data_IF_435902862244
#
_entry.id   IF_435902862244
#
_cell.length_a   1.000
_cell.length_b   1.000
_cell.length_c   1.000
_cell.angle_alpha   90.00
_cell.angle_beta   90.00
_cell.angle_gamma   90.00
#
_symmetry.space_group_name_H-M   'P 1'
#
loop_
_entity.id
_entity.type
_entity.pdbx_description
1 polymer ?
#
# COMPACT_ATOMS: atom_id res chain seq x y z
N UNK A 1 -2.65 -52.33 6.46
CA UNK A 1 -2.60 -53.84 5.99
C UNK A 1 -4.36 -54.04 5.94
N UNK A 2 -5.33 -53.80 4.61
CA UNK A 2 -5.82 -54.56 4.19
C UNK A 2 -5.93 -54.39 2.59
N UNK A 3 -5.46 -55.24 2.28
CA UNK A 3 -5.05 -55.70 0.43
C UNK A 3 -6.57 -56.16 0.06
N UNK A 4 -7.12 -55.63 -1.15
CA UNK A 4 -8.08 -55.89 -1.84
C UNK A 4 -7.89 -55.78 -3.57
N UNK A 5 -7.14 -55.67 -4.30
CA UNK A 5 -6.90 -56.57 -5.56
C UNK A 5 -8.36 -56.16 -6.49
N UNK A 6 -8.28 -55.28 -7.42
CA UNK A 6 -8.65 -55.28 -8.78
C UNK A 6 -9.00 -56.22 -9.43
N UNK A 7 -10.16 -56.44 -9.88
CA UNK A 7 -10.55 -57.79 -11.29
C UNK A 7 -10.80 -56.60 -12.46
N UNK A 8 -10.20 -56.53 -12.88
CA UNK A 8 -10.91 -55.99 -15.20
C UNK A 8 -11.07 -57.28 -15.43
N UNK A 9 -12.51 -57.20 -16.42
CA UNK A 9 -12.75 -57.89 -17.48
C UNK A 9 -14.16 -56.89 -18.14
N UNK A 10 -14.12 -56.94 -19.59
CA UNK A 10 -13.84 -55.81 -20.44
C UNK A 10 -15.64 -55.75 -21.14
N UNK A 11 -15.69 -54.66 -22.13
CA UNK A 11 -16.93 -54.26 -22.89
C UNK A 11 -17.60 -53.09 -22.97
N UNK A 12 -17.23 -51.90 -23.24
CA UNK A 12 -17.18 -51.65 -24.94
C UNK A 12 -16.48 -50.59 -25.33
N UNK A 13 -15.62 -50.75 -26.16
CA UNK A 13 -14.59 -49.86 -26.74
C UNK A 13 -15.38 -48.82 -27.90
N UNK A 14 -15.69 -47.94 -28.23
CA UNK A 14 -15.62 -46.79 -29.22
C UNK A 14 -14.70 -46.41 -29.60
N UNK A 15 -14.22 -46.64 -30.76
CA UNK A 15 -12.64 -45.99 -31.11
C UNK A 15 -13.18 -44.72 -31.96
N UNK A 16 -12.56 -43.49 -31.84
CA UNK A 16 -11.97 -42.72 -32.94
C UNK A 16 -10.54 -42.16 -32.39
N UNK A 17 -9.82 -41.61 -33.60
CA UNK A 17 -8.16 -41.90 -33.30
C UNK A 17 -7.84 -40.91 -33.11
N UNK A 18 -6.70 -40.21 -31.87
CA UNK A 18 -5.41 -39.77 -32.07
C UNK A 18 -6.18 -38.38 -30.97
N UNK A 19 -5.66 -38.79 -29.77
CA UNK A 19 -5.43 -37.48 -28.57
C UNK A 19 -6.09 -38.40 -27.16
N UNK A 20 -5.57 -38.39 -26.28
CA UNK A 20 -6.02 -39.08 -25.22
C UNK A 20 -6.71 -38.57 -24.25
N UNK A 21 -7.44 -38.54 -23.58
CA UNK A 21 -8.34 -38.15 -22.72
C UNK A 21 -9.28 -38.89 -21.84
N UNK A 22 -8.60 -39.47 -20.59
CA UNK A 22 -9.08 -40.35 -19.89
C UNK A 22 -10.26 -39.23 -18.92
N UNK A 23 -11.51 -39.68 -19.06
CA UNK A 23 -12.44 -39.27 -18.14
C UNK A 23 -12.74 -39.95 -16.94
N UNK A 24 -12.55 -39.65 -15.53
CA UNK A 24 -12.80 -40.75 -14.49
C UNK A 24 -13.96 -40.29 -14.06
N UNK A 25 -14.98 -40.90 -14.44
CA UNK A 25 -16.29 -40.60 -13.75
C UNK A 25 -16.39 -41.41 -12.57
N UNK A 26 -16.67 -40.70 -11.20
CA UNK A 26 -16.91 -41.24 -9.74
C UNK A 26 -18.59 -41.02 -9.20
N UNK A 27 -19.23 -41.58 -9.18
CA UNK A 27 -19.97 -41.69 -8.37
C UNK A 27 -20.21 -41.44 -6.59
N UNK A 28 -20.94 -40.53 -6.49
CA UNK A 28 -20.98 -40.19 -5.18
C UNK A 28 -22.24 -39.70 -4.74
N UNK A 29 -23.00 -41.01 -3.97
CA UNK A 29 -24.23 -40.07 -3.43
C UNK A 29 -24.47 -39.62 -2.27
N UNK A 30 -24.39 -37.77 -2.15
CA UNK A 30 -25.14 -37.32 -1.24
C UNK A 30 -25.63 -36.09 -2.03
N UNK A 31 -26.64 -36.02 -0.93
CA UNK A 31 -27.82 -35.08 -0.92
C UNK A 31 -28.00 -33.70 -2.10
N UNK A 32 -29.21 -33.68 -3.31
CA UNK A 32 -29.91 -32.54 -3.75
C UNK A 32 -28.14 -31.90 -4.13
N UNK A 33 -28.71 -32.11 -5.97
CA UNK A 33 -28.26 -31.42 -6.96
C UNK A 33 -26.92 -32.12 -7.70
N UNK A 34 -26.55 -32.31 -8.94
CA UNK A 34 -25.52 -33.03 -9.27
C UNK A 34 -24.74 -31.72 -9.83
N UNK A 35 -23.63 -31.33 -9.18
CA UNK A 35 -22.57 -30.77 -10.01
C UNK A 35 -21.45 -31.55 -10.72
N UNK A 36 -21.18 -31.01 -11.93
CA UNK A 36 -20.38 -31.81 -12.55
C UNK A 36 -18.82 -30.90 -12.41
N UNK A 37 -17.92 -31.79 -11.58
CA UNK A 37 -16.68 -30.85 -11.87
C UNK A 37 -16.00 -31.46 -12.85
N UNK A 38 -15.61 -30.72 -13.91
CA UNK A 38 -14.28 -31.51 -14.91
C UNK A 38 -13.26 -30.18 -14.83
N UNK A 39 -12.25 -31.12 -14.44
CA UNK A 39 -10.51 -30.66 -14.02
C UNK A 39 -9.77 -31.03 -14.89
N UNK A 40 -8.83 -29.61 -15.98
CA UNK A 40 -8.38 -30.19 -16.85
C UNK A 40 -7.00 -29.82 -16.11
N UNK A 41 -6.29 -30.86 -16.36
CA UNK A 41 -4.68 -30.56 -15.69
C UNK A 41 -3.91 -30.48 -16.57
N UNK A 42 -3.16 -28.97 -17.27
CA UNK A 42 -2.70 -28.83 -18.14
C UNK A 42 -0.52 -28.94 -17.47
N UNK A 43 -0.05 -29.46 -18.37
CA UNK A 43 1.26 -30.10 -18.16
C UNK A 43 2.18 -29.10 -19.40
N UNK A 44 2.89 -28.49 -18.93
CA UNK A 44 3.84 -27.24 -19.66
C UNK A 44 5.11 -27.61 -19.77
N UNK A 45 5.28 -27.94 -21.56
CA UNK A 45 7.19 -28.12 -21.63
C UNK A 45 7.48 -26.70 -22.27
N UNK A 46 8.41 -25.88 -22.18
CA UNK A 46 8.91 -24.91 -22.83
C UNK A 46 8.55 -23.64 -23.62
N UNK A 47 9.47 -22.75 -22.89
CA UNK A 47 9.83 -21.18 -23.28
C UNK A 47 8.61 -20.19 -24.21
N UNK A 48 8.97 -19.08 -23.52
CA UNK A 48 9.13 -17.87 -23.91
C UNK A 48 7.52 -17.40 -24.43
N UNK A 49 6.68 -16.34 -23.78
CA UNK A 49 6.02 -14.88 -23.93
C UNK A 49 5.39 -14.74 -25.28
N UNK A 50 4.16 -14.60 -24.97
CA UNK A 50 3.01 -13.56 -25.56
C UNK A 50 2.07 -13.54 -24.48
N UNK A 51 1.50 -12.41 -24.43
CA UNK A 51 0.31 -11.34 -23.47
C UNK A 51 -0.82 -11.70 -24.17
N UNK A 52 -2.00 -12.48 -23.59
CA UNK A 52 -3.01 -12.30 -24.36
C UNK A 52 -3.95 -12.85 -23.08
N UNK A 53 -5.24 -11.60 -22.84
CA UNK A 53 -6.16 -11.42 -21.71
C UNK A 53 -7.26 -12.59 -21.48
N UNK A 54 -8.02 -12.91 -20.67
CA UNK A 54 -9.00 -14.07 -20.22
C UNK A 54 -10.17 -13.36 -20.51
N UNK A 55 -10.75 -13.17 -21.61
CA UNK A 55 -12.19 -12.61 -21.94
C UNK A 55 -13.48 -13.87 -21.07
N UNK A 56 -13.86 -13.49 -20.21
CA UNK A 56 -15.27 -14.11 -19.87
C UNK A 56 -16.32 -14.01 -20.54
N UNK A 57 -16.98 -14.97 -21.58
CA UNK A 57 -18.21 -15.18 -21.46
C UNK A 57 -18.63 -15.54 -20.99
N UNK A 58 -19.78 -14.83 -20.52
CA UNK A 58 -21.46 -15.40 -19.42
C UNK A 58 -21.94 -16.04 -20.01
N UNK A 59 -22.47 -16.64 -19.18
CA UNK A 59 -23.32 -18.02 -19.49
C UNK A 59 -24.88 -17.53 -20.15
N UNK A 60 -25.12 -16.07 -20.53
CA UNK A 60 -26.53 -15.60 -20.75
C UNK A 60 -27.04 -16.06 -22.06
N UNK A 61 -26.56 -16.54 -22.72
CA UNK A 61 -26.83 -17.22 -24.20
C UNK A 61 -27.22 -17.97 -24.45
N UNK A 62 -27.90 -18.93 -23.44
CA UNK A 62 -28.23 -20.45 -23.85
C UNK A 62 -29.91 -20.13 -23.31
N UNK A 63 -30.24 -19.10 -22.33
CA UNK A 63 -32.18 -19.00 -22.36
C UNK A 63 -32.77 -18.44 -23.34
N UNK A 64 -31.80 -17.77 -24.43
CA UNK A 64 -33.18 -17.69 -25.08
C UNK A 64 -33.35 -18.46 -26.31
N UNK A 65 -32.56 -19.21 -26.73
CA UNK A 65 -32.91 -20.61 -27.82
C UNK A 65 -34.28 -21.21 -27.67
N UNK A 66 -34.97 -21.44 -26.56
CA UNK A 66 -35.91 -22.55 -26.43
C UNK A 66 -37.65 -21.93 -26.19
N UNK A 67 -37.87 -20.67 -26.61
CA UNK A 67 -39.02 -20.13 -26.77
C UNK A 67 -39.42 -19.75 -28.37
N UNK A 68 -38.77 -20.12 -29.14
CA UNK A 68 -38.41 -19.54 -30.68
C UNK A 68 -39.37 -20.74 -31.22
N UNK A 69 -39.97 -21.78 -30.77
CA UNK A 69 -40.45 -23.06 -31.68
C UNK A 69 -41.50 -23.82 -31.44
N UNK A 70 -43.02 -22.58 -31.23
CA UNK A 70 -44.36 -23.15 -31.21
C UNK A 70 -45.20 -22.58 -31.80
N UNK A 71 -45.09 -22.37 -33.22
CA UNK A 71 -45.92 -21.76 -33.86
C UNK A 71 -46.06 -21.99 -35.29
N UNK A 72 -46.17 -23.04 -35.91
CA UNK A 72 -46.36 -23.38 -37.40
C UNK A 72 -47.66 -23.68 -37.42
N UNK A 73 -48.20 -22.60 -38.30
CA UNK A 73 -49.82 -22.80 -38.76
C UNK A 73 -50.10 -24.31 -39.52
N UNK A 74 -51.44 -24.66 -39.08
CA UNK A 74 -52.35 -25.63 -39.86
C UNK A 74 -53.25 -24.75 -40.83
N UNK A 75 -53.45 -24.86 -42.01
CA UNK A 75 -54.59 -24.12 -42.91
C UNK A 75 -55.58 -24.98 -42.92
N UNK A 76 -57.03 -24.37 -42.43
CA UNK A 76 -57.98 -25.03 -42.66
C UNK A 76 -59.05 -23.89 -42.73
N UNK A 77 -59.73 -23.78 -44.50
CA UNK A 77 -60.30 -23.31 -44.99
C UNK A 77 -61.78 -23.39 -44.66
N UNK A 78 -63.00 -22.50 -44.58
CA UNK A 78 -64.17 -22.88 -44.88
C UNK A 78 -65.20 -22.43 -43.38
N UNK A 79 -65.98 -21.95 -43.06
CA UNK A 79 -67.66 -21.30 -43.01
C UNK A 79 -67.76 -21.32 -41.68
N UNK A 80 -68.39 -19.95 -41.27
CA UNK A 80 -69.58 -19.47 -40.05
C UNK A 80 -69.41 -18.38 -39.10
N UNK A 81 -70.30 -17.67 -39.24
CA UNK A 81 -70.26 -16.35 -38.52
C UNK A 81 -69.97 -17.26 -37.39
N UNK A 82 -68.94 -16.18 -36.82
CA UNK A 82 -68.58 -16.74 -34.89
C UNK A 82 -69.54 -15.66 -34.37
N UNK A 83 -70.63 -16.45 -33.83
CA UNK A 83 -71.22 -16.05 -32.33
C UNK A 83 -70.50 -15.58 -31.70
N UNK A 84 -70.64 -14.17 -30.70
CA UNK A 84 -69.63 -14.16 -29.82
C UNK A 84 -70.21 -14.78 -28.89
N UNK A 85 -69.65 -15.81 -27.86
CA UNK A 85 -69.97 -16.38 -26.85
C UNK A 85 -69.61 -15.76 -25.20
N UNK A 86 -69.89 -15.49 -24.40
CA UNK A 86 -69.83 -14.73 -23.10
C UNK A 86 -68.51 -14.98 -22.73
N UNK A 87 -67.75 -15.92 -22.55
CA UNK A 87 -66.33 -16.78 -22.86
C UNK A 87 -65.54 -15.57 -23.03
N UNK A 88 -65.42 -14.85 -24.59
CA UNK A 88 -64.96 -14.56 -25.44
C UNK A 88 -64.32 -12.89 -24.78
N UNK A 89 -65.33 -12.28 -24.12
CA UNK A 89 -64.86 -10.61 -23.07
C UNK A 89 -63.79 -11.38 -21.64
N UNK A 90 -64.28 -12.65 -20.94
CA UNK A 90 -63.21 -13.03 -19.88
C UNK A 90 -61.60 -13.64 -20.59
N UNK A 91 -61.53 -13.49 -21.73
CA UNK A 91 -60.20 -14.38 -22.37
C UNK A 91 -59.20 -12.86 -22.88
N UNK A 92 -60.29 -11.65 -23.64
CA UNK A 92 -59.54 -10.28 -23.55
C UNK A 92 -58.74 -10.03 -22.51
N UNK A 93 -60.05 -9.81 -21.08
CA UNK A 93 -59.50 -9.65 -19.81
C UNK A 93 -58.21 -9.83 -19.62
N UNK A 94 -58.41 -11.42 -19.33
CA UNK A 94 -56.76 -12.04 -18.87
C UNK A 94 -55.76 -11.75 -20.15
N UNK A 95 -56.06 -11.59 -21.27
CA UNK A 95 -54.52 -11.35 -22.25
C UNK A 95 -54.05 -10.06 -21.83
N UNK A 96 -55.71 -9.01 -21.33
CA UNK A 96 -54.48 -7.75 -21.06
C UNK A 96 -53.85 -7.35 -19.85
N UNK A 97 -54.44 -8.31 -18.91
CA UNK A 97 -53.40 -8.71 -17.28
C UNK A 97 -52.54 -8.77 -17.86
N UNK A 98 -52.50 -10.45 -18.61
CA UNK A 98 -51.10 -10.66 -18.78
C UNK A 98 -49.67 -9.69 -19.38
N UNK A 99 -50.61 -8.71 -20.83
CA UNK A 99 -49.57 -7.71 -21.23
C UNK A 99 -49.27 -6.32 -20.11
N UNK A 100 -49.97 -6.31 -19.17
CA UNK A 100 -49.99 -5.43 -18.20
C UNK A 100 -48.83 -6.14 -17.21
N UNK A 101 -48.85 -7.25 -16.82
CA UNK A 101 -47.41 -8.02 -15.75
C UNK A 101 -46.55 -8.02 -16.44
N UNK A 102 -46.44 -8.43 -18.05
CA UNK A 102 -45.36 -8.23 -18.58
C UNK A 102 -44.29 -7.24 -18.66
N UNK A 103 -45.25 -5.61 -18.77
CA UNK A 103 -44.67 -4.82 -18.74
C UNK A 103 -44.13 -4.40 -17.44
N UNK A 104 -44.80 -4.48 -16.13
CA UNK A 104 -44.22 -4.69 -14.95
C UNK A 104 -43.15 -5.14 -14.63
N UNK A 105 -43.09 -6.62 -14.86
CA UNK A 105 -41.95 -7.56 -14.85
C UNK A 105 -40.67 -6.64 -15.49
N UNK A 106 -40.76 -5.85 -17.08
CA UNK A 106 -39.53 -5.57 -17.45
C UNK A 106 -39.47 -4.18 -17.13
N UNK A 107 -40.38 -3.44 -15.96
CA UNK A 107 -39.58 -2.25 -15.31
C UNK A 107 -39.02 -2.80 -14.27
N UNK A 108 -39.33 -3.52 -13.29
CA UNK A 108 -38.60 -4.71 -12.38
C UNK A 108 -37.24 -5.07 -12.53
N UNK A 109 -37.15 -5.24 -14.17
CA UNK A 109 -35.72 -6.17 -14.08
C UNK A 109 -34.98 -4.74 -14.53
N UNK A 110 -35.25 -3.41 -15.51
CA UNK A 110 -34.78 -2.15 -16.03
C UNK A 110 -34.37 -1.53 -14.38
N UNK A 111 -35.23 -2.02 -13.01
CA UNK A 111 -34.67 -1.20 -12.05
C UNK A 111 -33.69 -2.02 -11.01
N UNK A 112 -33.86 -3.24 -11.14
CA UNK A 112 -32.73 -4.31 -10.50
C UNK A 112 -31.66 -3.94 -11.43
N UNK A 113 -31.57 -3.97 -12.67
CA UNK A 113 -30.46 -4.11 -13.26
C UNK A 113 -29.50 -2.05 -13.10
N UNK A 114 -30.42 -1.18 -12.58
CA UNK A 114 -30.01 0.15 -12.46
C UNK A 114 -29.10 0.03 -10.97
N UNK A 115 -29.93 -0.79 -9.73
CA UNK A 115 -30.07 -0.45 -8.67
C UNK A 115 -28.30 -1.60 -8.71
N UNK A 116 -28.25 -2.52 -9.07
CA UNK A 116 -26.99 -3.78 -9.24
C UNK A 116 -25.56 -2.72 -10.07
N UNK A 117 -25.96 -1.80 -10.72
CA UNK A 117 -25.32 -0.80 -11.49
C UNK A 117 -24.29 0.60 -10.19
N UNK A 118 -25.73 0.68 -9.50
CA UNK A 118 -25.23 1.70 -8.42
C UNK A 118 -24.28 1.28 -7.44
N UNK A 119 -24.90 0.12 -6.72
CA UNK A 119 -24.01 -0.91 -6.02
C UNK A 119 -22.82 -1.17 -6.44
N UNK A 120 -22.54 -1.96 -7.56
CA UNK A 120 -21.01 -1.57 -8.38
C UNK A 120 -20.31 -0.70 -7.86
N UNK A 121 -20.93 0.82 -8.36
CA UNK A 121 -20.27 1.94 -8.66
C UNK A 121 -19.54 2.39 -6.95
N UNK A 122 -21.10 2.38 -6.20
CA UNK A 122 -20.64 2.26 -4.61
C UNK A 122 -19.14 1.60 -3.94
N UNK A 123 -19.62 0.37 -4.06
CA UNK A 123 -18.29 -0.43 -3.71
C UNK A 123 -17.14 0.26 -4.37
N UNK A 124 -17.16 0.63 -5.37
CA UNK A 124 -15.36 1.22 -6.13
C UNK A 124 -15.41 2.27 -5.27
N UNK A 125 -16.05 3.37 -5.06
CA UNK A 125 -16.15 4.11 -4.29
C UNK A 125 -15.63 4.13 -3.30
N UNK A 126 -16.27 2.80 -2.65
CA UNK A 126 -15.65 2.82 -1.09
C UNK A 126 -14.66 2.31 -1.11
N UNK A 127 -14.04 1.44 -1.41
CA UNK A 127 -12.63 1.09 -2.30
C UNK A 127 -11.50 2.27 -2.29
N UNK A 128 -11.91 2.80 -3.07
CA UNK A 128 -10.94 3.98 -3.43
C UNK A 128 -10.95 5.02 -2.33
N UNK A 129 -12.30 5.29 -1.38
CA UNK A 129 -11.77 6.45 -0.92
C UNK A 129 -11.00 5.69 0.91
N UNK A 130 -11.34 4.22 0.71
CA UNK A 130 -10.14 3.17 1.37
C UNK A 130 -8.95 3.51 1.55
N UNK A 131 -8.49 3.57 0.17
CA UNK A 131 -7.11 3.77 -0.24
C UNK A 131 -6.23 5.14 -0.03
N UNK A 132 -7.70 5.95 -0.41
CA UNK A 132 -7.02 7.59 -0.52
C UNK A 132 -6.73 7.83 1.52
N UNK A 133 -7.41 7.20 2.16
CA UNK A 133 -7.47 7.28 3.60
C UNK A 133 -6.35 6.80 4.55
N UNK A 134 -6.27 5.40 3.71
CA UNK A 134 -4.51 4.33 4.20
C UNK A 134 -3.63 5.52 3.84
N UNK A 135 -3.57 6.11 2.45
CA UNK A 135 -2.34 6.89 2.12
C UNK A 135 -2.13 8.31 2.81
N UNK A 136 -3.28 9.40 3.24
CA UNK A 136 -3.39 10.00 3.87
C UNK A 136 -3.10 9.59 5.46
N UNK A 137 -3.07 8.90 5.78
CA UNK A 137 -2.90 8.70 7.59
C UNK A 137 -1.37 8.00 7.36
N UNK A 138 -0.60 7.37 6.15
CA UNK A 138 0.56 7.36 6.26
C UNK A 138 1.44 8.86 6.30
N UNK A 139 0.70 9.49 5.39
CA UNK A 139 1.59 10.76 5.32
C UNK A 139 1.26 11.92 6.67
N UNK A 140 -0.17 11.74 7.10
CA UNK A 140 0.32 11.86 8.72
C UNK A 140 1.12 11.46 9.39
N UNK A 141 1.22 10.75 9.96
CA UNK A 141 2.25 9.80 10.73
C UNK A 141 3.65 9.95 10.41
N UNK A 142 3.92 10.69 9.35
CA UNK A 142 5.31 10.90 9.05
C UNK A 142 5.06 12.24 8.95
N UNK A 143 4.57 13.64 8.84
CA UNK A 143 4.38 14.55 9.31
C UNK A 143 4.22 15.23 10.84
N UNK A 144 3.55 14.22 11.38
CA UNK A 144 3.63 14.44 13.11
C UNK A 144 4.76 13.92 13.46
N UNK A 145 6.00 13.30 13.13
CA UNK A 145 6.74 12.94 13.53
C UNK A 145 7.94 14.32 13.82
N UNK A 146 8.14 14.91 15.26
CA UNK A 146 8.86 15.59 15.13
C UNK A 146 10.48 15.61 16.11
N UNK A 147 11.46 16.31 15.23
CA UNK A 147 12.49 15.81 16.22
C UNK A 147 13.40 17.12 16.71
N UNK A 148 13.70 17.56 17.49
CA UNK A 148 14.68 18.36 17.20
C UNK A 148 15.19 18.89 19.08
N UNK A 149 16.38 19.59 18.74
CA UNK A 149 17.15 19.51 20.02
C UNK A 149 18.34 20.74 19.75
N UNK A 150 18.40 21.27 21.03
CA UNK A 150 19.30 22.89 21.11
C UNK A 150 19.85 22.55 22.32
N UNK A 151 21.03 22.69 22.50
CA UNK A 151 22.46 22.53 23.84
C UNK A 151 23.02 23.27 23.60
N UNK A 152 24.09 23.47 24.69
CA UNK A 152 24.57 24.30 24.98
C UNK A 152 25.91 24.19 26.25
N UNK A 153 26.57 24.97 26.69
CA UNK A 153 27.69 24.29 27.21
C UNK A 153 27.10 25.26 28.97
N UNK A 154 26.50 24.94 30.04
CA UNK A 154 26.20 25.70 31.47
C UNK A 154 27.73 26.56 31.55
N UNK A 155 28.81 25.96 31.80
CA UNK A 155 29.44 26.80 32.08
C UNK A 155 30.47 27.35 30.65
N UNK A 156 31.42 28.31 31.03
CA UNK A 156 32.08 29.70 30.54
C UNK A 156 33.25 30.32 31.06
N UNK A 157 34.28 29.63 30.53
CA UNK A 157 34.70 29.35 29.12
C UNK A 157 35.13 27.22 29.56
N UNK A 158 34.89 26.46 28.68
CA UNK A 158 34.92 25.36 28.15
C UNK A 158 36.83 25.14 27.74
N UNK A 159 36.81 24.40 29.30
CA UNK A 159 38.24 24.04 29.13
C UNK A 159 38.67 22.55 28.72
N UNK A 160 39.38 22.38 28.10
CA UNK A 160 40.02 20.96 27.92
C UNK A 160 38.96 19.59 27.60
N UNK A 161 38.55 19.67 26.21
CA UNK A 161 37.74 19.18 26.31
C UNK A 161 38.49 17.44 25.51
N UNK A 162 39.80 17.89 25.28
CA UNK A 162 40.92 16.89 24.68
C UNK A 162 40.83 17.13 23.78
N UNK A 163 42.01 16.37 22.81
CA UNK A 163 42.31 16.61 21.68
C UNK A 163 41.48 15.30 20.73
N UNK A 164 41.22 15.38 19.89
CA UNK A 164 39.37 14.99 19.31
C UNK A 164 38.71 13.99 20.10
N UNK A 165 38.69 15.17 21.33
CA UNK A 165 37.50 14.88 22.01
C UNK A 165 36.30 15.32 21.92
N UNK A 166 34.93 14.69 22.01
CA UNK A 166 33.45 14.58 21.75
C UNK A 166 32.88 16.04 22.60
N UNK A 167 32.04 16.51 22.23
CA UNK A 167 32.01 18.03 22.70
C UNK A 167 31.12 17.23 23.33
N UNK A 168 30.45 17.26 24.88
CA UNK A 168 29.40 16.76 25.75
C UNK A 168 29.17 18.29 26.78
N UNK A 169 27.76 18.60 25.34
CA UNK A 169 26.75 19.98 25.66
C UNK A 169 26.00 19.41 27.33
N UNK A 170 25.99 20.26 28.40
CA UNK A 170 25.45 19.30 29.39
C UNK A 170 24.30 20.22 29.65
N UNK A 171 23.91 21.45 29.18
CA UNK A 171 22.90 21.87 29.24
C UNK A 171 21.63 21.98 27.70
N UNK A 172 20.63 21.15 28.22
CA UNK A 172 19.35 20.98 27.17
C UNK A 172 18.36 22.38 27.18
N UNK A 173 17.93 22.66 25.71
CA UNK A 173 17.04 23.92 25.72
C UNK A 173 15.85 23.01 25.14
N UNK A 174 16.00 21.86 24.03
CA UNK A 174 14.90 21.64 23.42
C UNK A 174 15.69 19.82 23.44
N UNK A 175 14.93 18.93 23.77
CA UNK A 175 15.56 17.48 23.03
C UNK A 175 13.93 16.26 22.72
N UNK A 176 13.24 17.45 21.82
CA UNK A 176 11.96 16.75 21.26
C UNK A 176 12.38 14.99 20.61
N UNK A 177 10.93 14.19 21.19
CA UNK A 177 12.17 12.79 20.85
C UNK A 177 12.95 12.07 21.40
N UNK A 178 13.55 13.11 22.46
CA UNK A 178 14.91 12.69 23.00
C UNK A 178 16.47 11.78 22.49
N UNK A 179 16.24 12.09 21.38
CA UNK A 179 17.45 12.12 20.49
C UNK A 179 18.56 12.42 20.61
N UNK A 180 19.04 13.48 21.46
CA UNK A 180 20.46 13.95 22.20
C UNK A 180 20.53 13.45 23.89
N UNK A 181 21.87 12.73 23.75
CA UNK A 181 22.53 12.38 24.93
C UNK A 181 23.67 13.28 25.62
N UNK A 182 22.95 14.07 26.75
CA UNK A 182 23.97 14.89 27.53
C UNK A 182 25.04 14.31 28.16
N UNK A 183 25.44 12.58 28.48
CA UNK A 183 26.51 12.16 28.87
C UNK A 183 27.83 11.59 28.40
N UNK A 184 26.74 11.49 26.75
CA UNK A 184 28.11 11.24 25.36
C UNK A 184 28.35 12.07 24.93
N UNK A 185 27.39 13.39 24.72
CA UNK A 185 27.46 14.29 23.74
C UNK A 185 27.15 13.77 22.29
N UNK A 186 26.05 12.79 21.95
CA UNK A 186 25.78 12.25 20.85
C UNK A 186 24.25 12.58 20.80
N UNK A 187 23.78 12.91 19.16
CA UNK A 187 22.90 12.45 18.96
C UNK A 187 22.19 10.79 18.23
N UNK A 188 21.48 10.34 18.48
CA UNK A 188 21.11 9.25 17.97
C UNK A 188 19.66 9.43 17.23
N UNK A 189 19.72 8.91 15.89
CA UNK A 189 18.60 9.27 14.92
C UNK A 189 17.53 8.20 15.04
N UNK A 190 16.13 9.26 15.95
CA UNK A 190 14.90 7.97 16.43
C UNK A 190 14.25 8.06 15.57
N UNK A 191 14.09 8.62 13.82
CA UNK A 191 13.53 8.28 12.96
C UNK A 191 14.56 8.59 11.72
N UNK A 192 14.21 7.59 10.75
CA UNK A 192 14.96 7.81 9.33
C UNK A 192 14.03 9.43 9.03
N UNK A 193 15.29 9.73 8.22
CA UNK A 193 14.38 11.23 7.40
C UNK A 193 15.58 11.68 7.19
N UNK A 194 15.38 13.29 6.71
CA UNK A 194 16.24 14.40 6.66
C UNK A 194 16.42 14.96 7.38
N UNK A 195 17.55 15.65 8.13
CA UNK A 195 17.78 16.34 9.25
C UNK A 195 18.65 17.57 8.96
N UNK A 196 18.58 18.85 9.45
CA UNK A 196 19.92 19.30 9.89
C UNK A 196 20.28 19.95 10.94
N UNK A 197 21.71 20.05 10.75
CA UNK A 197 22.47 20.06 11.68
C UNK A 197 23.10 21.67 11.61
N UNK A 198 23.11 22.37 13.25
CA UNK A 198 23.99 23.81 13.27
C UNK A 198 24.63 23.78 14.30
N UNK A 199 25.71 24.38 13.83
CA UNK A 199 26.88 24.30 15.06
C UNK A 199 27.51 26.07 15.30
N UNK A 200 27.35 26.87 16.04
CA UNK A 200 28.05 27.97 16.55
C UNK A 200 29.30 27.58 17.20
N UNK A 201 30.78 28.21 17.47
CA UNK A 201 31.74 27.94 17.98
C UNK A 201 32.24 29.10 17.95
N UNK A 202 32.34 29.82 19.44
CA UNK A 202 32.88 31.01 19.91
C UNK A 202 34.40 30.86 20.61
N UNK A 203 35.81 31.00 19.47
CA UNK A 203 37.13 30.63 20.36
C UNK A 203 37.20 31.74 21.90
N UNK A 204 37.64 31.17 22.40
CA UNK A 204 38.49 32.11 23.57
C UNK A 204 39.70 33.01 22.99
N UNK A 205 39.64 34.23 24.02
CA UNK A 205 40.60 35.34 23.55
C UNK A 205 41.93 34.45 23.95
N UNK A 206 42.89 33.51 23.74
CA UNK A 206 43.83 33.04 23.54
C UNK A 206 44.81 33.22 22.72
N UNK A 207 44.87 34.18 21.17
CA UNK A 207 45.45 34.29 19.89
C UNK A 207 45.40 32.05 18.78
N UNK A 208 44.70 31.45 19.48
CA UNK A 208 44.99 30.22 18.76
C UNK A 208 43.18 29.81 18.35
N UNK A 209 43.56 29.62 17.02
CA UNK A 209 42.48 29.11 16.01
C UNK A 209 42.05 27.12 16.77
N UNK A 210 40.64 27.62 16.57
CA UNK A 210 40.08 26.39 16.76
C UNK A 210 38.76 26.11 15.92
N UNK A 211 38.70 24.41 15.43
CA UNK A 211 38.23 23.92 14.72
C UNK A 211 37.46 22.43 14.89
N UNK A 212 36.00 22.65 14.85
CA UNK A 212 35.20 21.66 15.52
C UNK A 212 34.72 21.00 14.53
N UNK A 213 34.42 19.63 13.87
CA UNK A 213 33.78 19.13 13.33
C UNK A 213 32.65 18.61 13.44
N UNK A 214 31.57 18.56 12.68
CA UNK A 214 30.06 17.59 12.80
C UNK A 214 30.32 16.54 11.64
N UNK A 215 30.33 15.29 12.91
CA UNK A 215 30.46 13.85 12.50
C UNK A 215 29.84 12.91 12.23
N UNK A 216 29.42 12.41 11.57
CA UNK A 216 27.91 11.15 11.64
C UNK A 216 28.70 10.14 11.15
N UNK A 217 28.14 9.03 12.12
CA UNK A 217 29.00 7.61 12.52
C UNK A 217 30.86 7.29 11.81
N UNK A 218 31.31 8.40 12.28
CA UNK A 218 32.50 8.58 12.46
C UNK A 218 33.55 9.59 11.10
N UNK A 219 32.72 9.89 10.20
CA UNK A 219 33.23 10.88 9.12
C UNK A 219 32.65 12.38 9.56
N UNK A 220 33.52 13.11 9.52
CA UNK A 220 33.61 14.41 9.49
C UNK A 220 32.47 14.78 7.99
N UNK A 221 31.88 15.74 8.07
CA UNK A 221 31.02 16.35 7.59
C UNK A 221 31.03 17.37 7.06
N UNK A 222 31.39 18.22 7.96
CA UNK A 222 31.46 19.91 8.03
C UNK A 222 32.09 20.50 9.09
N UNK A 223 32.66 21.53 9.04
CA UNK A 223 33.69 22.45 10.20
C UNK A 223 33.35 23.73 10.32
N UNK A 224 33.12 23.87 11.91
CA UNK A 224 33.13 24.97 12.12
C UNK A 224 34.89 25.69 13.06
N UNK A 225 35.22 26.95 12.17
CA UNK A 225 36.76 27.34 12.08
C UNK A 225 36.27 28.51 12.92
N UNK A 226 36.55 29.14 13.81
CA UNK A 226 37.47 30.43 14.79
C UNK A 226 38.63 30.64 14.48
N UNK A 227 39.38 31.74 14.25
CA UNK A 227 41.12 31.69 13.60
C UNK A 227 41.21 32.41 15.36
N UNK A 228 40.33 32.57 16.51
CA UNK A 228 40.76 33.09 17.17
C UNK A 228 41.92 33.98 17.82
N UNK A 229 42.14 34.93 16.64
CA UNK A 229 43.31 36.21 16.54
C UNK A 229 42.69 37.55 16.83
N UNK A 230 40.77 37.10 17.22
CA UNK A 230 40.93 38.55 17.48
C UNK A 230 39.46 38.32 18.37
N UNK A 231 39.09 39.40 19.25
CA UNK A 231 37.93 39.07 20.87
C UNK A 231 36.53 38.48 20.46
N UNK A 232 36.37 37.70 20.59
CA UNK A 232 35.15 36.95 20.14
C UNK A 232 34.79 36.91 18.83
N UNK A 233 35.56 36.13 18.67
CA UNK A 233 35.80 35.36 16.50
C UNK A 233 35.03 34.27 16.74
N UNK A 234 34.24 33.74 15.84
CA UNK A 234 33.35 32.94 15.73
C UNK A 234 33.36 32.18 14.84
N UNK A 235 33.44 30.90 14.42
CA UNK A 235 32.77 30.05 13.54
C UNK A 235 31.24 29.05 14.11
N UNK A 236 30.99 29.38 12.20
CA UNK A 236 30.10 27.95 12.37
C UNK A 236 29.97 27.00 11.25
N UNK A 237 28.95 26.14 11.38
CA UNK A 237 29.05 25.49 10.49
C UNK A 237 26.95 24.56 10.45
N UNK A 238 26.68 24.41 9.27
CA UNK A 238 25.54 23.89 8.51
C UNK A 238 25.29 22.79 7.40
N UNK A 239 24.70 21.57 8.00
CA UNK A 239 24.81 20.36 7.16
C UNK A 239 23.54 20.25 7.21
N UNK A 240 23.10 19.98 5.90
CA UNK A 240 21.75 18.58 5.80
C UNK A 240 22.02 17.38 5.37
N UNK A 241 21.35 16.25 5.83
CA UNK A 241 21.74 15.12 5.64
C UNK A 241 20.40 14.09 5.99
N UNK A 242 20.92 12.89 5.04
CA UNK A 242 19.77 11.68 5.37
C UNK A 242 20.57 11.16 6.54
N UNK A 243 19.56 10.90 7.73
CA UNK A 243 19.52 9.64 8.38
C UNK A 243 18.89 8.77 8.40
N UNK A 244 19.40 7.10 8.84
CA UNK A 244 18.44 6.24 9.07
C UNK A 244 18.44 6.18 10.64
N UNK A 245 17.35 6.10 11.22
CA UNK A 245 17.04 5.62 12.83
C UNK A 245 18.65 4.81 13.23
N UNK A 246 18.79 5.34 14.01
CA UNK A 246 20.04 4.75 15.00
C UNK A 246 21.23 5.08 14.13
N UNK A 247 21.27 6.10 13.35
CA UNK A 247 22.43 6.61 13.62
C UNK A 247 23.22 8.06 14.06
N UNK A 248 24.34 8.37 14.18
CA UNK A 248 24.79 9.19 14.95
C UNK A 248 25.42 10.28 14.24
N UNK A 249 25.21 11.84 15.02
CA UNK A 249 26.03 12.55 14.80
C UNK A 249 26.13 13.34 16.02
N UNK A 250 27.79 13.75 16.16
CA UNK A 250 27.92 14.35 17.45
C UNK A 250 29.31 15.66 16.91
N UNK A 251 29.25 16.47 17.57
CA UNK A 251 30.56 17.27 17.07
C UNK A 251 31.71 16.91 18.41
N UNK A 252 32.99 17.45 17.51
CA UNK A 252 34.57 16.52 17.89
C UNK A 252 35.57 17.89 17.25
N UNK A 253 36.41 17.82 18.33
CA UNK A 253 37.27 18.96 18.45
C UNK A 253 38.00 18.25 17.17
N UNK A 254 38.79 18.84 15.88
CA UNK A 254 39.12 18.55 15.07
C UNK A 254 41.12 18.93 15.36
N UNK A 255 40.87 20.01 15.11
CA UNK A 255 42.20 21.16 15.73
C UNK A 255 42.15 22.24 16.29
N UNK A 256 43.74 22.92 16.92
CA UNK A 256 43.90 24.20 17.31
C UNK A 256 43.84 23.98 19.09
N UNK A 257 42.77 25.11 19.59
CA UNK A 257 42.96 25.45 20.69
C UNK A 257 41.67 23.83 21.12
N UNK A 258 41.65 23.42 22.32
CA UNK A 258 40.67 22.61 23.17
C UNK A 258 40.36 23.41 24.17
N UNK A 259 40.17 24.80 23.96
CA UNK A 259 39.24 25.40 24.61
C UNK A 259 38.27 26.48 23.73
N UNK A 260 36.56 26.52 24.48
CA UNK A 260 35.89 27.19 23.95
C UNK A 260 35.19 28.12 24.61
N UNK A 261 34.60 29.60 24.63
CA UNK A 261 33.36 29.89 24.87
C UNK A 261 32.42 28.84 25.24
N UNK A 262 31.86 28.64 26.38
CA UNK A 262 30.41 28.07 26.72
C UNK A 262 29.28 28.82 26.62
N UNK A 263 28.20 28.77 26.82
CA UNK A 263 26.69 29.42 27.56
C UNK A 263 26.37 29.25 26.24
N UNK A 264 25.34 30.25 25.57
CA UNK A 264 24.76 30.84 24.17
C UNK A 264 26.04 30.89 23.71
N UNK A 265 27.43 30.90 23.80
CA UNK A 265 28.58 31.40 22.31
C UNK A 265 28.67 30.66 21.76
N UNK A 266 28.25 29.37 22.65
CA UNK A 266 28.78 27.97 21.33
C UNK A 266 27.58 27.15 21.45
N UNK A 267 26.93 27.10 20.73
CA UNK A 267 25.71 26.01 20.44
C UNK A 267 25.92 24.81 19.57
N UNK A 268 25.36 23.77 19.62
CA UNK A 268 24.79 22.74 18.96
C UNK A 268 23.52 22.24 18.62
N UNK A 269 22.82 22.51 17.57
CA UNK A 269 21.27 22.54 17.29
C UNK A 269 21.33 21.12 16.18
N UNK A 270 19.83 20.92 16.26
CA UNK A 270 19.60 20.29 15.17
C UNK A 270 18.08 19.65 15.10
N UNK A 271 17.35 19.97 13.44
CA UNK A 271 15.74 19.40 13.90
C UNK A 271 15.46 18.00 12.55
N UNK A 272 15.04 17.38 12.56
CA UNK A 272 14.29 16.70 11.69
C UNK A 272 13.29 18.03 10.43
N UNK A 273 13.80 17.86 9.20
CA UNK A 273 12.90 18.22 8.37
C UNK A 273 11.77 17.62 7.42
N UNK A 274 11.43 16.30 7.11
CA UNK A 274 10.45 15.05 6.89
C UNK A 274 11.10 13.76 7.19
N UNK A 275 10.43 13.11 7.91
CA UNK A 275 10.68 11.77 8.49
C UNK A 275 10.42 10.66 6.81
N UNK A 276 11.07 9.58 6.68
CA UNK A 276 11.13 8.87 5.78
C UNK A 276 9.44 8.14 5.73
#
# INVERSE_FOLDING_TARGET
MFLGRFWSSPGTKLFMDTGWQTIICRWGLHEIFPVVYCATEFQTVGREAATMEPRFILPQLCIVFTLSAFVIAAPADTLGPKVKRSDDTTLNSVQTLLQQQGAVIQRQESQLTLALNRLAALESLSHQQSLEISTLKNRLESTTRQVAFTVYFSADPIQDFGVHGILRFDHIVTNTANGYDAKTGIFTSPVSGLYVFHLDVMSVDNGLSVSINIIKNGVALDDAYASGGKRNDQGNSLVTIDLKAGEKVWTQHSYGSTSIRGSFLTVFSGFLIQAD
#
